data_IF_351462817830
#
_entry.id   IF_351462817830
#
_cell.length_a   1.000
_cell.length_b   1.000
_cell.length_c   1.000
_cell.angle_alpha   90.00
_cell.angle_beta   90.00
_cell.angle_gamma   90.00
#
_symmetry.space_group_name_H-M   'P 1'
#
loop_
_entity.id
_entity.type
_entity.pdbx_description
1 polymer ?
#
# COMPACT_ATOMS: atom_id res chain seq x y z
N UNK A 1 5.19 -13.40 -10.85
CA UNK A 1 4.45 -12.09 -9.82
C UNK A 1 3.54 -11.75 -8.67
N UNK A 2 4.53 -10.92 -8.04
CA UNK A 2 4.17 -11.03 -6.30
C UNK A 2 3.10 -9.75 -6.20
N UNK A 3 2.35 -9.63 -5.63
CA UNK A 3 1.75 -8.38 -4.89
C UNK A 3 1.70 -8.77 -3.29
N UNK A 4 1.96 -7.19 -3.17
CA UNK A 4 2.57 -7.16 -1.72
C UNK A 4 1.32 -5.48 -1.26
N UNK A 5 0.62 -5.99 -0.79
CA UNK A 5 -0.93 -5.66 -0.46
C UNK A 5 -0.75 -4.77 1.12
N UNK A 6 -1.01 -3.22 1.28
CA UNK A 6 -1.24 -2.28 2.71
C UNK A 6 0.25 -2.53 2.85
N UNK A 7 1.07 -2.21 2.18
CA UNK A 7 3.09 -2.07 3.04
C UNK A 7 2.97 -0.33 4.12
N UNK A 8 2.41 -1.04 4.99
CA UNK A 8 2.30 0.32 6.17
C UNK A 8 2.43 -0.21 7.57
N UNK A 9 2.95 -0.41 8.38
CA UNK A 9 3.22 -0.10 10.06
C UNK A 9 1.96 -1.05 10.11
N UNK A 10 0.86 -1.28 10.21
CA UNK A 10 -0.21 -1.72 10.67
C UNK A 10 -0.36 -3.19 10.68
N UNK A 11 0.26 -3.46 9.42
CA UNK A 11 -0.01 -4.55 9.34
C UNK A 11 1.10 -5.69 9.33
N UNK A 12 2.45 -4.98 9.98
CA UNK A 12 3.99 -6.31 10.12
C UNK A 12 4.65 -5.82 11.42
N UNK A 13 4.26 -4.82 12.44
CA UNK A 13 4.77 -4.38 13.53
C UNK A 13 6.08 -4.49 13.47
N UNK A 14 7.15 -4.94 14.22
CA UNK A 14 8.40 -5.07 14.16
C UNK A 14 8.64 -5.69 13.09
N UNK A 15 8.28 -6.78 12.48
CA UNK A 15 8.68 -7.83 11.52
C UNK A 15 8.52 -6.74 9.96
N UNK A 16 7.78 -5.75 9.39
CA UNK A 16 7.95 -4.99 8.69
C UNK A 16 9.54 -5.31 7.54
N UNK A 17 10.59 -5.27 8.82
CA UNK A 17 12.15 -5.64 8.30
C UNK A 17 11.95 -6.93 7.23
N UNK A 18 11.20 -7.91 7.55
CA UNK A 18 11.03 -9.14 6.96
C UNK A 18 10.48 -9.06 5.03
N UNK A 19 9.58 -8.00 4.97
CA UNK A 19 9.33 -7.62 3.63
C UNK A 19 10.73 -7.38 3.01
N UNK A 20 11.58 -6.38 3.66
CA UNK A 20 12.85 -6.35 2.89
C UNK A 20 13.35 -7.41 1.74
N UNK A 21 13.41 -8.68 2.34
CA UNK A 21 13.71 -9.77 1.81
C UNK A 21 13.26 -10.40 0.54
N UNK A 22 12.15 -10.39 0.60
CA UNK A 22 10.76 -10.75 -0.74
C UNK A 22 10.92 -9.66 -1.82
N UNK A 23 11.36 -8.24 -1.52
CA UNK A 23 10.98 -7.28 -2.58
C UNK A 23 12.35 -7.26 -2.92
N UNK A 24 13.74 -6.60 -2.12
CA UNK A 24 14.71 -7.29 -2.38
C UNK A 24 15.60 -8.49 -3.43
N UNK A 25 14.78 -9.66 -3.19
CA UNK A 25 15.08 -10.75 -4.14
C UNK A 25 14.14 -10.94 -5.44
N UNK A 26 13.08 -10.11 -5.70
CA UNK A 26 12.38 -9.39 -6.85
C UNK A 26 12.59 -7.90 -7.51
N UNK A 27 13.83 -7.28 -6.95
CA UNK A 27 14.46 -6.55 -7.72
C UNK A 27 15.09 -7.26 -8.99
N UNK A 28 14.57 -6.27 -10.20
CA UNK A 28 15.28 -7.10 -11.52
C UNK A 28 14.98 -8.48 -11.84
N UNK A 29 14.36 -9.23 -10.56
CA UNK A 29 14.09 -10.35 -11.16
C UNK A 29 12.69 -11.38 -11.52
N UNK A 30 11.49 -10.50 -11.46
CA UNK A 30 10.07 -10.38 -11.65
C UNK A 30 9.06 -9.20 -11.39
N UNK A 31 7.70 -9.05 -11.92
CA UNK A 31 6.83 -8.32 -11.76
C UNK A 31 6.81 -8.29 -10.22
N UNK A 32 6.21 -7.21 -9.92
CA UNK A 32 5.86 -7.02 -8.58
C UNK A 32 4.88 -5.51 -8.21
N UNK A 33 4.13 -5.61 -7.59
CA UNK A 33 2.63 -4.65 -7.55
C UNK A 33 2.81 -4.51 -5.74
N UNK A 34 3.17 -3.12 -5.46
CA UNK A 34 2.91 -2.59 -4.32
C UNK A 34 1.91 -2.06 -4.04
N UNK A 35 1.04 -1.75 -3.06
CA UNK A 35 0.08 -0.95 -2.76
C UNK A 35 0.27 -0.39 -0.95
N UNK A 36 0.18 0.98 -0.82
CA UNK A 36 0.36 1.47 0.53
C UNK A 36 -0.55 2.49 0.53
N UNK A 37 -0.87 3.07 1.92
CA UNK A 37 -2.35 4.23 2.24
C UNK A 37 -1.24 5.47 2.61
N UNK A 38 0.30 4.54 3.05
CA UNK A 38 1.51 6.10 3.31
C UNK A 38 2.27 6.57 2.48
N UNK A 39 2.74 7.76 2.53
CA UNK A 39 3.71 8.27 1.54
C UNK A 39 5.04 7.89 1.69
N UNK A 40 6.10 7.49 0.70
CA UNK A 40 7.35 7.38 1.00
C UNK A 40 7.82 7.92 2.35
N UNK A 41 7.41 9.13 2.05
CA UNK A 41 8.36 10.02 3.45
C UNK A 41 8.03 9.27 4.57
N UNK A 42 6.85 8.52 4.81
CA UNK A 42 6.80 8.09 6.31
C UNK A 42 6.67 6.62 6.20
N UNK A 43 7.89 5.82 5.07
CA UNK A 43 8.27 4.94 5.19
C UNK A 43 8.74 4.19 5.82
N UNK A 44 9.41 4.99 6.74
CA UNK A 44 10.37 4.82 8.08
C UNK A 44 9.82 4.74 9.12
N UNK A 45 8.71 4.46 9.07
CA UNK A 45 7.70 4.24 10.41
C UNK A 45 7.55 3.02 10.46
N UNK A 46 7.59 2.55 8.80
CA UNK A 46 7.53 0.71 8.04
C UNK A 46 8.22 -0.07 8.38
N UNK A 47 9.80 0.45 7.83
CA UNK A 47 10.83 -0.32 7.76
C UNK A 47 12.06 -0.17 8.31
N UNK A 48 11.43 0.18 10.08
CA UNK A 48 12.54 0.39 10.82
C UNK A 48 13.73 1.41 10.86
N UNK A 49 12.91 2.18 9.78
CA UNK A 49 13.97 3.39 10.38
C UNK A 49 14.19 4.32 8.30
N UNK A 50 14.54 5.73 8.48
CA UNK A 50 14.38 6.19 7.09
C UNK A 50 15.46 5.56 6.31
N UNK A 51 16.57 5.47 6.80
CA UNK A 51 17.83 4.64 6.10
C UNK A 51 16.87 3.75 4.96
N UNK A 52 16.33 3.05 5.77
CA UNK A 52 16.06 1.57 5.14
C UNK A 52 15.01 1.39 4.39
N UNK A 53 14.02 2.33 4.68
CA UNK A 53 13.27 3.30 3.98
C UNK A 53 13.11 3.78 2.61
N UNK A 54 14.33 4.84 3.06
CA UNK A 54 15.23 5.17 1.75
C UNK A 54 15.47 4.12 0.78
N UNK A 55 16.86 3.22 0.87
CA UNK A 55 17.16 2.24 -0.08
C UNK A 55 16.02 1.43 -0.45
N UNK A 56 14.84 1.08 0.16
CA UNK A 56 14.08 0.05 -0.32
C UNK A 56 12.87 1.12 -1.51
N UNK A 57 12.72 2.21 -0.96
CA UNK A 57 12.02 3.18 -1.94
C UNK A 57 12.85 3.41 -3.62
N UNK A 58 13.91 3.69 -3.11
CA UNK A 58 15.06 3.86 -4.16
C UNK A 58 15.09 2.66 -5.05
N UNK A 59 15.42 1.49 -4.58
CA UNK A 59 15.00 0.23 -5.61
C UNK A 59 13.93 -0.22 -6.21
N UNK A 60 12.77 0.03 -5.36
CA UNK A 60 11.18 -0.03 -5.81
C UNK A 60 11.18 0.82 -7.40
N UNK A 61 11.47 1.89 -7.24
CA UNK A 61 10.90 2.89 -8.20
C UNK A 61 11.80 2.90 -9.30
N UNK A 62 13.12 2.79 -9.00
CA UNK A 62 14.07 2.41 -10.49
C UNK A 62 13.57 1.98 -11.64
N UNK A 63 12.72 0.99 -11.15
CA UNK A 63 12.10 0.30 -12.71
C UNK A 63 10.08 0.02 -12.08
N UNK A 64 9.39 1.07 -11.73
CA UNK A 64 8.09 0.78 -11.23
C UNK A 64 7.25 2.38 -12.31
N UNK A 65 6.46 2.19 -12.68
CA UNK A 65 5.26 3.19 -12.24
C UNK A 65 4.99 3.12 -11.17
N UNK A 66 4.80 4.86 -10.60
CA UNK A 66 4.20 5.30 -9.37
C UNK A 66 2.95 5.63 -9.56
N UNK A 67 1.79 5.13 -9.20
CA UNK A 67 0.35 5.41 -9.25
C UNK A 67 -0.55 6.03 -7.77
N UNK A 68 -0.32 7.45 -7.90
CA UNK A 68 -0.83 7.85 -6.74
C UNK A 68 -2.93 7.73 -7.06
N UNK A 69 -3.06 7.06 -5.65
CA UNK A 69 -4.53 7.31 -5.77
C UNK A 69 -5.01 8.13 -5.09
N UNK A 70 -6.44 9.07 -5.74
CA UNK A 70 -7.17 9.72 -4.82
C UNK A 70 -8.68 9.65 -5.17
N UNK A 71 -9.50 10.48 -3.98
CA UNK A 71 -10.72 10.50 -3.83
C UNK A 71 -11.45 9.67 -2.83
N UNK A 72 -12.75 9.65 -3.12
CA UNK A 72 -13.58 9.07 -2.00
C UNK A 72 -12.89 7.49 -1.86
N UNK A 73 -13.54 7.06 -0.69
CA UNK A 73 -13.57 5.43 -0.36
C UNK A 73 -14.61 4.58 -0.90
N UNK A 74 -14.27 4.28 -2.39
CA UNK A 74 -15.26 2.87 -3.08
C UNK A 74 -16.26 2.38 -2.37
N UNK A 75 -16.16 2.17 -0.61
CA UNK A 75 -16.78 1.41 0.39
C UNK A 75 -17.82 2.17 0.89
N UNK A 76 -17.26 3.28 1.17
CA UNK A 76 -18.05 4.27 1.66
C UNK A 76 -19.30 4.52 0.76
N UNK A 77 -18.79 4.92 -0.25
CA UNK A 77 -19.77 5.19 -1.36
C UNK A 77 -20.59 4.23 -1.97
N UNK A 78 -20.66 2.84 -1.76
CA UNK A 78 -21.17 1.96 -2.18
C UNK A 78 -22.53 2.00 -0.67
N UNK A 79 -21.77 1.80 0.40
CA UNK A 79 -22.57 1.85 1.54
C UNK A 79 -23.85 3.11 1.71
N UNK A 80 -23.27 4.27 1.28
CA UNK A 80 -24.28 5.37 1.12
C UNK A 80 -25.57 5.15 0.18
N UNK A 81 -25.15 4.29 -1.04
CA UNK A 81 -26.04 4.27 -1.81
C UNK A 81 -26.86 3.13 -1.14
N UNK A 82 -26.78 1.92 -0.74
CA UNK A 82 -27.36 1.27 0.11
C UNK A 82 -28.64 2.09 0.84
N UNK A 83 -27.95 1.96 1.82
CA UNK A 83 -28.82 3.03 3.14
C UNK A 83 -29.99 4.29 2.60
N UNK A 84 -29.72 4.69 1.13
CA UNK A 84 -30.17 5.77 0.41
C UNK A 84 -31.52 5.17 -0.43
N UNK A 85 -31.35 3.92 -0.88
CA UNK A 85 -32.58 3.02 -1.57
C UNK A 85 -33.08 2.06 -0.29
N UNK A 86 -32.63 1.69 0.72
CA UNK A 86 -33.46 1.45 1.62
C UNK A 86 -34.23 2.53 2.58
N UNK A 87 -34.12 3.79 2.44
CA UNK A 87 -34.65 4.35 2.66
C UNK A 87 -36.24 4.70 2.12
N UNK A 88 -35.55 4.61 0.90
CA UNK A 88 -36.86 5.11 -0.15
C UNK A 88 -37.70 3.58 -0.61
N UNK A 89 -37.43 3.03 -0.24
CA UNK A 89 -37.99 1.46 -0.40
C UNK A 89 -39.04 1.32 0.82
N UNK A 90 -39.10 2.65 2.08
CA UNK A 90 -39.71 2.23 3.01
C UNK A 90 -41.42 3.25 3.02
N UNK A 91 -41.07 4.28 2.29
CA UNK A 91 -42.21 5.01 1.56
C UNK A 91 -43.12 4.86 1.28
#
# INVERSE_FOLDING_TARGET
MIVIDEADHTLFGQDAANLFQPMASRYEQGSMVVTSNLPFGRWGETFSGDVVAAVMTDRLVHHAEVLTLTGDSRRIRARRELLTKDRAGRE
#
